data_IF_378011019809
#
_entry.id   IF_378011019809
#
_cell.length_a   1.000
_cell.length_b   1.000
_cell.length_c   1.000
_cell.angle_alpha   90.00
_cell.angle_beta   90.00
_cell.angle_gamma   90.00
#
_symmetry.space_group_name_H-M   'P 1'
#
loop_
_entity.id
_entity.type
_entity.pdbx_description
1 polymer ?
#
# COMPACT_ATOMS: atom_id res chain seq x y z
N UNK A 1 -20.73 -39.47 0.95
CA UNK A 1 -19.78 -38.72 0.68
C UNK A 1 -20.00 -37.24 1.37
N UNK A 2 -19.60 -37.22 2.21
CA UNK A 2 -19.45 -35.57 2.84
C UNK A 2 -18.70 -35.02 1.98
N UNK A 3 -18.92 -34.01 0.86
CA UNK A 3 -18.56 -33.25 0.40
C UNK A 3 -17.97 -32.30 1.59
N UNK A 4 -16.59 -32.24 1.96
CA UNK A 4 -15.98 -31.17 2.86
C UNK A 4 -16.00 -29.57 1.74
N UNK A 5 -17.08 -28.94 1.94
CA UNK A 5 -16.81 -27.24 1.51
C UNK A 5 -15.61 -26.77 2.15
N UNK A 6 -14.31 -26.39 1.27
CA UNK A 6 -13.34 -25.69 1.32
C UNK A 6 -13.21 -24.27 2.11
N UNK A 7 -12.92 -24.66 3.51
CA UNK A 7 -13.17 -23.02 3.89
C UNK A 7 -11.72 -22.25 3.94
N UNK A 8 -12.07 -21.06 3.82
CA UNK A 8 -10.95 -19.72 3.93
C UNK A 8 -9.87 -19.99 5.07
N UNK A 9 -11.35 -20.55 6.21
CA UNK A 9 -10.73 -20.75 7.36
C UNK A 9 -8.98 -22.20 7.57
N UNK A 10 -9.31 -22.63 6.72
CA UNK A 10 -8.54 -23.81 6.42
C UNK A 10 -7.51 -23.86 5.56
N UNK A 11 -6.95 -22.78 5.14
CA UNK A 11 -5.86 -21.90 4.80
C UNK A 11 -4.41 -21.86 5.27
N UNK A 12 -3.04 -22.10 5.03
CA UNK A 12 -2.21 -22.04 6.13
C UNK A 12 -1.89 -20.36 5.78
N UNK A 13 -1.46 -19.81 6.84
CA UNK A 13 -1.73 -18.45 7.44
C UNK A 13 -0.61 -17.62 6.01
N UNK A 14 0.53 -18.45 6.08
CA UNK A 14 1.31 -17.63 4.78
C UNK A 14 0.49 -17.78 3.50
N UNK A 15 -0.21 -18.50 3.49
CA UNK A 15 -1.37 -18.38 1.81
C UNK A 15 -2.37 -17.43 1.82
N UNK A 16 -3.16 -17.00 3.71
CA UNK A 16 -3.86 -15.97 3.36
C UNK A 16 -3.69 -14.85 3.74
N UNK A 17 -1.57 -14.18 4.35
CA UNK A 17 -1.07 -13.30 3.65
C UNK A 17 -0.91 -12.69 2.76
N UNK A 18 -0.30 -13.77 1.63
CA UNK A 18 -0.21 -13.51 1.00
C UNK A 18 -1.31 -12.77 0.13
N UNK A 19 -2.44 -13.89 0.17
CA UNK A 19 -3.73 -12.79 -0.96
C UNK A 19 -4.43 -11.71 -0.29
N UNK A 20 -3.98 -11.58 1.39
CA UNK A 20 -4.59 -10.26 1.62
C UNK A 20 -3.31 -9.71 1.47
N UNK A 21 -2.05 -9.43 1.04
CA UNK A 21 -1.38 -8.71 -0.09
C UNK A 21 -1.79 -7.75 -1.12
N UNK A 22 -2.75 -8.96 -1.69
CA UNK A 22 -3.25 -8.28 -3.10
C UNK A 22 -4.51 -7.78 -2.98
N UNK A 23 -5.25 -7.70 -1.45
CA UNK A 23 -6.32 -6.98 -1.22
C UNK A 23 -6.60 -5.80 -0.94
N UNK A 24 -7.68 -4.76 -1.35
CA UNK A 24 -7.41 -3.75 -0.96
C UNK A 24 -8.07 -3.56 0.42
N UNK A 25 -7.37 -2.10 1.18
CA UNK A 25 -7.44 -2.17 2.44
C UNK A 25 -9.08 -2.54 3.28
N UNK A 26 -10.45 -1.98 2.58
CA UNK A 26 -11.49 -2.57 3.08
C UNK A 26 -11.65 -4.15 3.09
N UNK A 27 -11.21 -4.72 1.97
CA UNK A 27 -11.40 -6.22 1.48
C UNK A 27 -10.18 -6.76 3.40
N UNK A 28 -9.27 -6.56 3.13
CA UNK A 28 -8.78 -6.90 4.19
C UNK A 28 -9.21 -6.76 5.56
N UNK A 29 -9.90 -5.77 5.92
CA UNK A 29 -10.70 -5.50 7.17
C UNK A 29 -11.97 -6.06 7.28
N UNK A 30 -12.47 -6.43 6.36
CA UNK A 30 -13.61 -7.37 6.43
C UNK A 30 -13.64 -8.57 6.08
N UNK A 31 -12.36 -9.33 5.33
CA UNK A 31 -11.95 -10.80 5.59
C UNK A 31 -12.07 -11.61 7.27
N UNK A 32 -10.75 -9.83 7.85
CA UNK A 32 -10.44 -10.36 9.27
C UNK A 32 -11.69 -10.45 10.37
N UNK A 33 -12.74 -9.63 9.89
CA UNK A 33 -13.72 -9.49 10.28
C UNK A 33 -15.08 -10.62 10.33
N UNK A 34 -14.94 -11.70 9.21
CA UNK A 34 -15.61 -12.43 8.79
C UNK A 34 -15.66 -13.93 9.93
N UNK A 35 -14.21 -13.96 10.22
CA UNK A 35 -14.29 -15.07 11.21
C UNK A 35 -13.35 -15.22 11.68
N UNK A 36 -13.19 -15.86 13.07
CA UNK A 36 -11.91 -15.49 13.92
C UNK A 36 -10.31 -16.18 13.67
N UNK A 37 -10.59 -16.78 12.83
CA UNK A 37 -9.65 -17.60 11.75
C UNK A 37 -8.64 -16.70 11.33
N UNK A 38 -9.60 -16.02 10.73
CA UNK A 38 -8.98 -14.59 9.43
C UNK A 38 -8.50 -13.33 10.23
N UNK A 39 -8.84 -12.96 11.75
CA UNK A 39 -8.30 -12.07 12.34
C UNK A 39 -7.11 -12.05 12.71
N UNK A 40 -5.96 -13.12 12.21
CA UNK A 40 -4.55 -12.86 12.47
C UNK A 40 -3.96 -12.23 11.13
N UNK A 41 -4.69 -11.63 10.24
CA UNK A 41 -4.02 -11.35 8.98
C UNK A 41 -3.82 -9.83 9.09
N UNK A 42 -4.93 -8.92 10.03
CA UNK A 42 -4.60 -7.86 10.69
C UNK A 42 -3.33 -7.41 10.87
N UNK A 43 -2.84 -8.30 12.09
CA UNK A 43 -1.79 -8.50 13.05
C UNK A 43 0.23 -8.28 12.06
N UNK A 44 -0.31 -9.37 10.73
CA UNK A 44 0.83 -9.52 10.00
C UNK A 44 1.10 -7.73 9.31
N UNK A 45 2.44 -7.32 10.02
CA UNK A 45 2.56 -5.83 9.17
C UNK A 45 3.01 -5.96 7.94
N UNK A 46 3.61 -7.09 6.98
CA UNK A 46 3.77 -7.01 6.00
C UNK A 46 2.15 -7.07 4.81
N UNK A 47 1.38 -6.96 5.79
CA UNK A 47 -0.11 -6.95 4.48
C UNK A 47 -0.39 -5.49 4.65
N UNK A 48 0.41 -4.83 5.94
CA UNK A 48 -0.20 -3.27 5.23
C UNK A 48 1.28 -2.46 5.11
N UNK A 49 2.24 -3.08 4.31
CA UNK A 49 3.60 -2.30 3.97
C UNK A 49 2.60 -1.68 2.36
N UNK A 50 1.34 -2.50 1.76
CA UNK A 50 1.02 -1.39 1.04
C UNK A 50 -0.45 -1.56 1.08
N UNK A 51 -0.64 -0.43 0.86
CA UNK A 51 -2.40 -0.15 1.29
C UNK A 51 -2.95 0.52 0.26
N UNK A 52 -4.33 0.09 0.01
CA UNK A 52 -5.02 0.40 -1.21
C UNK A 52 -6.19 1.10 -1.05
N UNK A 53 -6.75 2.23 -1.35
CA UNK A 53 -7.59 2.96 -0.73
C UNK A 53 -8.74 2.86 -1.80
N UNK A 54 -8.81 2.30 -3.13
CA UNK A 54 -9.56 2.78 -4.20
C UNK A 54 -11.04 2.28 -4.74
N UNK A 55 -11.08 1.34 -3.33
CA UNK A 55 -12.39 0.89 -3.21
C UNK A 55 -13.22 1.29 -1.83
N UNK A 56 -12.69 2.42 -1.69
CA UNK A 56 -13.58 3.64 -0.48
C UNK A 56 -14.39 4.42 -1.19
N UNK A 57 -16.05 4.60 -0.98
CA UNK A 57 -16.80 5.21 -1.96
C UNK A 57 -17.53 5.85 -0.78
N UNK A 58 -18.17 7.28 -0.73
CA UNK A 58 -17.66 7.99 -1.86
C UNK A 58 -16.45 8.36 -1.74
N UNK A 59 -15.64 8.19 -0.73
CA UNK A 59 -14.63 9.19 -0.53
C UNK A 59 -13.94 8.53 0.34
N UNK A 60 -12.38 9.36 1.07
CA UNK A 60 -11.64 8.89 1.87
C UNK A 60 -11.65 10.21 2.58
N UNK A 61 -12.31 10.41 3.90
CA UNK A 61 -11.78 11.27 4.75
C UNK A 61 -11.13 11.56 5.58
N UNK A 62 -10.32 12.84 5.99
CA UNK A 62 -9.40 13.37 6.66
C UNK A 62 -9.28 11.93 7.97
N UNK A 63 -10.20 12.43 8.67
CA UNK A 63 -10.35 11.49 9.57
C UNK A 63 -10.85 9.85 9.80
N UNK A 64 -11.47 9.46 8.45
CA UNK A 64 -11.06 8.26 8.07
C UNK A 64 -9.78 7.74 7.66
N UNK A 65 -9.02 8.49 7.23
CA UNK A 65 -7.59 8.19 6.77
C UNK A 65 -6.89 7.95 8.20
N UNK A 66 -6.85 8.66 8.32
CA UNK A 66 -5.86 9.13 10.33
C UNK A 66 -6.59 8.20 10.97
N UNK A 67 -7.84 7.59 11.11
CA UNK A 67 -8.92 6.12 12.27
C UNK A 67 -8.03 5.37 11.60
N UNK A 68 -7.63 5.10 10.39
CA UNK A 68 -7.42 3.86 9.38
C UNK A 68 -6.26 3.81 10.34
N UNK A 69 -5.02 4.59 9.56
CA UNK A 69 -3.97 4.84 10.12
C UNK A 69 -3.39 4.19 11.55
N UNK A 70 -4.16 4.89 12.60
CA UNK A 70 -4.29 4.64 14.16
C UNK A 70 -4.80 3.12 14.16
N UNK A 71 -5.66 2.56 13.61
CA UNK A 71 -6.35 1.33 13.31
C UNK A 71 -4.87 0.23 13.16
N UNK A 72 -3.97 0.56 12.08
CA UNK A 72 -3.35 -0.27 11.83
C UNK A 72 -2.12 -0.82 12.86
N UNK A 73 -1.48 0.55 13.33
CA UNK A 73 -0.70 0.85 14.44
C UNK A 73 -1.16 -0.07 15.67
N UNK A 74 -2.84 -0.09 15.92
CA UNK A 74 -3.03 -0.53 16.96
C UNK A 74 -2.90 -2.64 16.65
N UNK A 75 -3.60 -2.67 15.48
CA UNK A 75 -3.48 -4.28 14.86
C UNK A 75 -1.91 -4.72 14.78
N UNK A 76 -0.64 -4.12 14.91
CA UNK A 76 0.53 -4.24 14.57
C UNK A 76 1.08 -3.85 15.85
N UNK A 77 0.43 -3.52 16.75
CA UNK A 77 1.64 -3.46 18.43
C UNK A 77 1.86 -4.45 19.36
N UNK A 78 0.89 -6.02 18.93
CA UNK A 78 1.61 -6.74 19.79
C UNK A 78 3.37 -7.08 19.14
N UNK A 79 3.54 -6.83 17.55
CA UNK A 79 4.57 -7.15 16.81
C UNK A 79 5.75 -5.78 16.70
N UNK A 80 5.48 -4.60 17.14
CA UNK A 80 6.35 -3.74 16.94
C UNK A 80 7.23 -3.56 18.68
N UNK A 81 8.26 -3.98 18.07
CA UNK A 81 9.37 -3.83 19.46
C UNK A 81 9.46 -2.42 20.13
N UNK A 82 8.68 -1.22 19.71
CA UNK A 82 9.00 -0.06 20.17
C UNK A 82 8.18 0.49 20.58
N UNK A 83 7.00 0.12 20.86
CA UNK A 83 5.49 0.77 21.40
C UNK A 83 5.40 1.45 22.91
N UNK A 84 6.81 2.21 22.97
CA UNK A 84 6.18 2.52 24.24
C UNK A 84 4.71 3.37 24.47
N UNK A 85 4.01 2.94 25.13
CA UNK A 85 2.75 3.78 25.33
C UNK A 85 2.40 5.23 25.62
N UNK A 86 3.57 5.95 26.07
CA UNK A 86 3.53 7.38 26.18
C UNK A 86 3.32 8.19 24.86
N UNK A 87 3.43 8.21 23.70
CA UNK A 87 3.32 8.93 22.65
C UNK A 87 2.27 8.87 21.99
N UNK A 88 0.83 8.23 22.53
CA UNK A 88 -0.05 8.37 21.66
C UNK A 88 -0.91 9.35 21.30
N UNK A 89 -0.43 10.63 21.77
CA UNK A 89 -0.29 11.98 21.39
C UNK A 89 0.33 12.41 19.82
N UNK A 90 0.96 12.03 19.35
CA UNK A 90 1.84 12.32 18.19
C UNK A 90 1.60 10.90 17.00
N UNK A 91 0.97 11.16 16.00
CA UNK A 91 0.66 9.89 15.16
C UNK A 91 1.56 9.45 14.90
N UNK A 92 2.26 8.29 15.21
CA UNK A 92 2.91 7.14 15.15
C UNK A 92 2.27 6.93 13.58
N UNK A 93 2.46 7.21 12.51
CA UNK A 93 2.00 6.86 11.37
C UNK A 93 2.85 5.26 11.08
N UNK A 94 2.03 4.55 10.61
CA UNK A 94 3.09 2.84 10.36
C UNK A 94 4.41 3.15 9.53
N UNK A 95 5.22 3.09 10.36
CA UNK A 95 6.86 3.22 9.55
C UNK A 95 6.55 2.51 8.14
N UNK A 96 6.11 0.82 8.19
CA UNK A 96 6.28 -0.13 7.28
C UNK A 96 5.59 0.41 5.73
N UNK A 97 4.92 1.38 6.18
CA UNK A 97 4.35 1.67 4.49
C UNK A 97 5.13 2.18 3.67
N UNK A 98 5.19 1.33 2.31
CA UNK A 98 6.13 1.67 1.57
C UNK A 98 4.79 1.92 0.25
N UNK A 99 3.73 1.52 0.22
CA UNK A 99 2.73 1.95 -0.84
C UNK A 99 1.26 2.42 -0.45
N UNK A 100 1.23 3.45 -1.10
CA UNK A 100 -0.31 3.80 -1.19
C UNK A 100 -1.04 3.76 -2.45
N UNK A 101 -1.71 3.75 -2.52
CA UNK A 101 -3.11 4.22 -3.84
C UNK A 101 -4.37 4.56 -3.07
N UNK A 102 -4.83 5.36 -4.17
CA UNK A 102 -5.69 6.28 -3.69
C UNK A 102 -6.64 6.45 -5.36
N UNK A 103 -6.24 5.37 -6.22
CA UNK A 103 -7.07 5.32 -7.31
C UNK A 103 -8.54 5.37 -7.31
N UNK A 104 -8.81 6.36 -8.88
CA UNK A 104 -10.64 6.22 -8.54
C UNK A 104 -11.23 7.02 -7.51
N UNK A 105 -10.56 7.32 -6.00
CA UNK A 105 -11.43 7.50 -5.12
C UNK A 105 -11.01 8.83 -4.87
N UNK A 106 -12.17 9.49 -4.13
CA UNK A 106 -12.23 11.39 -3.54
C UNK A 106 -11.27 11.46 -2.24
N UNK A 107 -10.61 12.28 -1.86
CA UNK A 107 -9.83 12.48 -0.94
C UNK A 107 -9.60 13.89 -1.07
N UNK A 108 -9.51 14.82 0.41
CA UNK A 108 -8.82 16.12 0.51
C UNK A 108 -7.58 16.37 0.37
N UNK A 109 -7.01 17.29 -0.24
CA UNK A 109 -5.91 17.77 -0.03
C UNK A 109 -4.79 17.70 0.64
N UNK A 110 -5.60 17.75 2.32
CA UNK A 110 -4.58 17.40 3.47
C UNK A 110 -4.50 15.86 3.35
N UNK A 111 -4.84 14.80 2.98
CA UNK A 111 -4.88 13.49 3.21
C UNK A 111 -3.73 13.29 1.77
N UNK A 112 -3.75 13.99 0.79
CA UNK A 112 -2.49 13.81 -0.03
C UNK A 112 -1.37 14.26 0.39
N UNK A 113 -1.12 15.50 0.89
CA UNK A 113 -0.02 15.46 1.67
C UNK A 113 0.44 14.88 2.59
N UNK A 114 -0.42 14.30 3.76
CA UNK A 114 -0.46 13.54 4.73
C UNK A 114 0.43 12.03 4.12
N UNK A 115 -0.04 11.62 2.90
CA UNK A 115 0.18 10.85 2.22
C UNK A 115 1.43 10.47 1.78
N UNK A 116 1.95 11.91 1.34
CA UNK A 116 3.09 12.17 0.47
C UNK A 116 4.14 12.35 2.14
N UNK A 117 3.66 12.90 3.26
CA UNK A 117 4.84 13.09 3.83
C UNK A 117 5.32 11.53 4.87
N UNK A 118 4.44 10.35 4.46
CA UNK A 118 5.13 9.12 5.08
C UNK A 118 6.43 8.83 4.65
N UNK A 119 7.04 8.82 5.87
CA UNK A 119 8.98 8.70 5.51
C UNK A 119 9.15 7.27 5.08
N UNK A 120 8.56 6.17 4.79
CA UNK A 120 9.23 5.17 4.17
C UNK A 120 8.18 4.92 2.83
N UNK A 121 7.14 5.75 2.68
CA UNK A 121 6.46 5.91 1.57
C UNK A 121 7.13 5.99 0.06
N UNK A 122 7.36 5.42 -0.56
CA UNK A 122 8.18 5.23 -2.11
C UNK A 122 7.15 5.60 -3.47
N UNK A 123 6.22 4.82 -3.05
CA UNK A 123 4.91 4.55 -4.35
C UNK A 123 3.56 5.33 -3.43
N UNK A 124 3.58 6.57 -4.06
CA UNK A 124 2.17 6.88 -3.59
C UNK A 124 1.18 7.70 -5.07
N UNK A 125 -0.03 6.82 -5.40
CA UNK A 125 -0.68 6.78 -6.82
C UNK A 125 -1.88 7.57 -6.22
N UNK A 126 -1.90 8.14 -7.09
CA UNK A 126 -3.82 9.05 -6.90
C UNK A 126 -4.07 8.98 -9.26
N UNK A 127 -3.98 8.01 -9.64
CA UNK A 127 -4.77 7.82 -10.48
C UNK A 127 -5.62 7.71 -10.30
N UNK A 128 -6.51 8.90 -11.61
CA UNK A 128 -8.25 9.27 -11.48
C UNK A 128 -8.64 9.97 -9.97
N UNK A 129 -7.58 9.78 -9.38
CA UNK A 129 -8.64 10.53 -7.97
C UNK A 129 -9.15 11.67 -8.00
N UNK A 130 -9.83 12.09 -7.73
CA UNK A 130 -10.35 13.68 -6.89
C UNK A 130 -9.97 13.86 -6.02
N UNK A 131 -9.26 15.53 -5.84
CA UNK A 131 -9.02 15.87 -4.68
C UNK A 131 -9.97 16.92 -4.35
N UNK A 132 -10.45 16.61 -3.21
CA UNK A 132 -11.49 18.09 -2.92
C UNK A 132 -10.51 18.56 -2.14
N UNK A 133 -11.00 20.10 -1.77
CA UNK A 133 -10.51 21.47 -1.07
C UNK A 133 -9.03 21.70 -1.45
N UNK A 134 -8.88 21.78 -2.03
CA UNK A 134 -7.70 22.29 -2.89
C UNK A 134 -8.03 24.26 -2.45
N UNK A 135 -6.92 24.77 -1.82
CA UNK A 135 -6.80 25.77 -1.66
C UNK A 135 -6.28 26.56 -2.86
N UNK A 136 -7.28 28.08 -2.98
CA UNK A 136 -7.23 28.92 -4.11
C UNK A 136 -5.74 29.21 -4.46
N UNK A 137 -4.83 29.51 -3.30
CA UNK A 137 -3.38 29.77 -3.66
C UNK A 137 -2.22 28.52 -3.96
N UNK A 138 -2.72 27.20 -3.54
CA UNK A 138 -2.10 26.32 -3.61
C UNK A 138 -1.83 25.55 -5.00
N UNK A 139 -2.98 25.74 -5.73
CA UNK A 139 -3.29 24.87 -7.16
C UNK A 139 -1.82 24.70 -8.21
N UNK A 140 -1.30 25.87 -7.76
CA UNK A 140 0.20 26.07 -8.94
C UNK A 140 1.40 25.40 -8.23
N UNK A 141 0.87 25.10 -6.67
CA UNK A 141 2.49 24.71 -5.93
C UNK A 141 2.66 23.19 -6.05
N UNK A 142 1.17 22.68 -6.10
CA UNK A 142 0.93 20.77 -6.02
C UNK A 142 1.39 20.50 -7.21
N UNK A 143 1.36 21.02 -8.55
CA UNK A 143 1.71 20.33 -9.50
C UNK A 143 3.01 20.14 -9.86
N UNK A 144 4.55 21.64 -8.89
CA UNK A 144 5.74 21.21 -8.81
C UNK A 144 6.04 19.93 -7.56
N UNK A 145 5.53 19.89 -6.47
CA UNK A 145 5.66 18.70 -5.56
C UNK A 145 5.55 17.39 -5.97
N UNK A 146 4.16 17.43 -6.59
CA UNK A 146 4.08 16.72 -7.78
C UNK A 146 4.81 16.04 -8.43
N UNK A 147 5.29 16.54 -9.40
CA UNK A 147 5.73 16.18 -10.83
C UNK A 147 7.37 15.72 -10.11
N UNK A 148 7.81 16.73 -9.23
CA UNK A 148 9.44 16.35 -8.40
C UNK A 148 9.44 14.84 -7.86
N UNK A 149 8.56 14.36 -6.86
CA UNK A 149 8.13 12.90 -6.34
C UNK A 149 7.65 11.97 -7.40
N UNK A 150 6.51 12.32 -8.66
CA UNK A 150 6.26 11.79 -9.69
C UNK A 150 7.53 10.94 -10.38
N UNK A 151 8.76 11.87 -11.00
CA UNK A 151 10.05 11.98 -11.37
C UNK A 151 10.56 11.12 -10.87
N UNK A 152 10.80 11.43 -9.46
CA UNK A 152 11.74 10.30 -8.61
C UNK A 152 10.89 9.42 -8.62
N UNK A 153 9.95 8.19 -8.61
CA UNK A 153 9.80 7.24 -9.14
C UNK A 153 9.12 6.81 -10.39
N UNK A 154 9.93 7.84 -11.57
CA UNK A 154 10.18 7.28 -12.69
C UNK A 154 11.63 6.69 -13.01
N UNK A 155 12.53 7.64 -12.37
CA UNK A 155 13.99 7.45 -12.96
C UNK A 155 14.34 6.64 -11.59
N UNK A 156 13.72 5.86 -10.74
CA UNK A 156 14.21 4.79 -9.67
C UNK A 156 13.59 3.03 -10.93
N UNK A 157 12.85 3.28 -11.52
CA UNK A 157 12.42 2.32 -12.53
C UNK A 157 13.20 2.14 -13.77
N UNK A 158 14.08 3.01 -14.45
CA UNK A 158 14.98 3.69 -15.70
C UNK A 158 16.50 2.86 -15.11
N UNK A 159 17.17 2.95 -13.85
CA UNK A 159 18.44 2.20 -13.27
C UNK A 159 18.39 0.66 -13.08
N UNK A 160 18.21 0.06 -13.90
CA UNK A 160 18.84 -0.94 -14.60
C UNK A 160 17.90 -2.20 -14.80
N UNK A 161 17.69 -2.79 -15.34
CA UNK A 161 18.19 -4.31 -15.97
C UNK A 161 18.29 -4.69 -17.76
N UNK A 162 19.48 -3.80 -17.45
CA UNK A 162 20.45 -4.08 -18.59
C UNK A 162 20.33 -5.68 -18.96
N UNK A 163 19.30 -6.25 -19.47
CA UNK A 163 19.35 -7.94 -20.34
C UNK A 163 20.18 -8.36 -20.96
N UNK A 164 21.22 -8.62 -20.67
CA UNK A 164 21.98 -9.29 -22.07
C UNK A 164 21.85 -9.77 -22.63
N UNK A 165 21.59 -9.76 -24.19
CA UNK A 165 21.23 -10.64 -24.92
C UNK A 165 22.52 -11.13 -25.23
N UNK A 166 22.66 -12.07 -24.92
CA UNK A 166 23.96 -13.33 -25.04
C UNK A 166 23.11 -14.04 -26.34
N UNK A 167 23.52 -13.04 -27.29
CA UNK A 167 23.30 -13.76 -28.85
C UNK A 167 24.39 -15.09 -29.16
N UNK A 168 24.26 -16.16 -28.63
CA UNK A 168 24.55 -17.46 -29.23
C UNK A 168 24.89 -17.56 -30.57
N UNK A 169 25.30 -16.70 -31.26
CA UNK A 169 25.46 -17.08 -33.21
C UNK A 169 26.57 -18.17 -32.67
N UNK A 170 26.02 -19.74 -33.14
CA UNK A 170 27.43 -20.92 -33.80
C UNK A 170 26.26 -21.16 -34.91
N UNK A 171 26.48 -20.68 -35.79
CA UNK A 171 26.29 -21.14 -37.13
C UNK A 171 27.94 -21.53 -37.93
N UNK A 172 28.48 -22.60 -37.94
CA UNK A 172 28.70 -23.44 -38.99
C UNK A 172 29.17 -22.66 -40.34
N UNK A 173 30.94 -23.49 -39.90
CA UNK A 173 31.52 -23.51 -41.26
C UNK A 173 32.86 -23.17 -41.76
N UNK A 174 33.78 -23.69 -42.32
CA UNK A 174 34.43 -23.38 -43.06
C UNK A 174 36.08 -23.06 -42.93
N UNK A 175 36.95 -24.33 -43.78
CA UNK A 175 38.48 -24.03 -44.42
C UNK A 175 39.32 -24.26 -42.99
N UNK A 176 40.13 -25.66 -42.94
CA UNK A 176 40.81 -26.27 -43.85
C UNK A 176 41.39 -28.05 -43.46
#
# INVERSE_FOLDING_TARGET
>A
MQHHKASLSDLPLETLKAVACLLPARAIVRLSTTCRALRPIVAVPAVWERIDFSDIEPGLTDAGYTGFLAQITKWMAPYSPKNDITGMVTGHLPTEIVEMKFDGTVVSYYTVIAAMRLPRAQRVSFQGCRIDDIPDDLEGMLLQEYAAKALVTAQANDDGVDFNSDTDERDSDEDQ
#
